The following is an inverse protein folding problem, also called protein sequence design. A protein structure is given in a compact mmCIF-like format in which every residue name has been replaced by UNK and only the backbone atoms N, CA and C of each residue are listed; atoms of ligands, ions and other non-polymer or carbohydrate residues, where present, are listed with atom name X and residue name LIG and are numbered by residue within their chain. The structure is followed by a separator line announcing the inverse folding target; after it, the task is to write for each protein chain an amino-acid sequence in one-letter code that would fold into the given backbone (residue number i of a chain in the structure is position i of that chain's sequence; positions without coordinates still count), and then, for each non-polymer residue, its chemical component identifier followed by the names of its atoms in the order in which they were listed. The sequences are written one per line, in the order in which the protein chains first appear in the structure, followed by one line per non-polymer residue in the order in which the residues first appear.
data_IF_805891215045
#
_entry.id   IF_805891215045
#
_cell.length_a   1.000
_cell.length_b   1.000
_cell.length_c   1.000
_cell.angle_alpha   90.00
_cell.angle_beta   90.00
_cell.angle_gamma   90.00
#
_symmetry.space_group_name_H-M   'P 1'
#
loop_
_entity.id
_entity.type
_entity.pdbx_description
1 polymer ?
#
# COMPACT_ATOMS: atom_id res chain seq x y z
N UNK A 1 23.13 0.27 -0.10
CA UNK A 1 23.77 1.56 0.59
C UNK A 1 22.89 1.37 1.78
N UNK A 2 23.94 1.21 3.19
CA UNK A 2 23.06 0.76 4.58
C UNK A 2 22.20 2.36 4.89
N UNK A 3 21.14 1.97 5.29
CA UNK A 3 20.31 3.14 6.15
C UNK A 3 19.48 2.47 7.51
N UNK A 4 19.44 3.83 8.29
CA UNK A 4 19.15 3.61 9.78
C UNK A 4 17.51 3.03 9.81
N UNK A 5 16.54 3.51 8.45
CA UNK A 5 14.98 3.45 8.18
C UNK A 5 14.83 3.28 7.41
N UNK A 6 14.31 2.08 7.03
CA UNK A 6 13.24 2.12 5.48
C UNK A 6 11.78 2.06 5.96
N UNK A 7 11.26 3.83 5.10
CA UNK A 7 9.66 3.86 5.33
C UNK A 7 8.91 2.99 4.09
N UNK A 8 7.82 2.29 4.64
CA UNK A 8 6.94 1.52 3.67
C UNK A 8 6.36 1.83 3.74
N UNK A 9 5.31 2.52 2.80
CA UNK A 9 3.57 2.01 2.46
C UNK A 9 3.40 0.73 1.88
N UNK A 10 2.44 0.54 3.22
CA UNK A 10 2.13 -1.00 2.60
C UNK A 10 1.01 -0.67 1.28
N UNK A 11 0.78 -2.14 0.81
CA UNK A 11 -0.13 -2.38 -0.08
C UNK A 11 -1.56 -1.96 0.57
N UNK A 12 -2.61 -1.81 -0.88
CA UNK A 12 -3.92 -1.05 -0.83
C UNK A 12 -4.14 0.30 -0.10
N UNK A 13 -2.85 1.25 -0.49
CA UNK A 13 -2.92 2.47 -0.20
C UNK A 13 -3.57 3.19 -1.08
N UNK A 14 -2.73 4.04 -2.04
CA UNK A 14 -3.21 4.96 -3.41
C UNK A 14 -2.12 4.38 -4.49
N UNK A 15 -2.89 4.20 -5.41
CA UNK A 15 -2.53 3.60 -6.81
C UNK A 15 -2.05 5.11 -7.73
N UNK A 16 -2.73 6.21 -7.22
CA UNK A 16 -2.87 6.94 -8.17
C UNK A 16 -1.55 8.06 -8.30
N UNK A 17 -1.34 8.43 -6.75
CA UNK A 17 -0.02 8.81 -6.11
C UNK A 17 0.18 8.66 -5.22
N UNK A 18 1.86 9.00 -4.67
CA UNK A 18 2.21 8.28 -3.41
C UNK A 18 1.42 9.16 -1.93
N UNK A 19 1.12 8.06 -1.28
CA UNK A 19 0.85 8.60 0.08
C UNK A 19 1.86 9.54 0.60
N UNK A 20 1.41 10.87 1.20
CA UNK A 20 2.41 11.48 1.79
C UNK A 20 3.25 10.95 3.08
N UNK A 21 2.57 10.42 3.55
CA UNK A 21 3.72 10.31 5.42
C UNK A 21 4.79 9.94 4.74
N UNK A 22 5.23 8.97 4.18
CA UNK A 22 6.48 8.47 4.14
C UNK A 22 7.48 9.40 3.91
N UNK A 23 7.47 10.70 3.06
CA UNK A 23 7.89 11.83 2.51
C UNK A 23 8.14 12.70 3.33
N UNK A 24 7.31 13.04 4.30
CA UNK A 24 7.36 14.21 5.38
C UNK A 24 8.40 13.41 6.16
N UNK A 25 7.44 12.44 6.58
CA UNK A 25 8.54 11.55 7.54
C UNK A 25 10.28 11.71 6.98
N UNK A 26 10.64 11.01 5.90
CA UNK A 26 11.72 11.23 5.48
C UNK A 26 12.60 12.55 5.56
N UNK A 27 11.78 13.34 5.32
CA UNK A 27 12.63 15.17 4.57
C UNK A 27 12.23 15.65 6.24
N UNK A 28 11.70 15.34 7.01
CA UNK A 28 11.92 15.85 8.77
C UNK A 28 13.22 14.82 8.97
N UNK A 29 13.53 13.59 9.12
CA UNK A 29 14.44 12.87 9.98
C UNK A 29 15.98 12.59 9.42
N UNK A 30 15.62 13.50 8.38
CA UNK A 30 16.81 13.52 7.18
C UNK A 30 17.78 14.72 7.89
N UNK A 31 17.15 15.87 8.11
CA UNK A 31 17.10 17.40 8.71
C UNK A 31 17.32 16.89 10.10
N UNK A 32 17.30 16.42 10.48
CA UNK A 32 17.45 15.17 12.21
C UNK A 32 19.29 14.54 11.60
N UNK A 33 19.70 14.30 10.46
CA UNK A 33 20.56 13.34 10.27
C UNK A 33 20.45 11.91 10.44
N UNK A 34 19.65 11.59 10.06
CA UNK A 34 19.21 10.15 10.04
C UNK A 34 19.40 9.22 8.50
N UNK A 35 20.00 8.67 8.22
CA UNK A 35 19.79 7.88 7.08
C UNK A 35 17.88 7.40 6.95
N UNK A 36 17.44 7.59 5.52
CA UNK A 36 16.08 7.17 5.44
C UNK A 36 16.19 6.53 4.10
N UNK A 37 15.95 5.83 3.63
CA UNK A 37 14.91 5.16 2.30
C UNK A 37 13.29 4.95 2.68
N UNK A 38 12.71 5.47 1.69
CA UNK A 38 10.96 4.88 1.31
C UNK A 38 11.33 3.77 0.27
N UNK A 39 9.78 2.94 0.38
CA UNK A 39 9.38 2.29 -0.60
C UNK A 39 7.92 2.38 -0.79
N UNK A 40 7.20 2.02 -1.49
CA UNK A 40 5.61 1.89 -1.77
C UNK A 40 5.23 0.44 -2.24
N UNK A 41 5.10 -0.46 -1.67
CA UNK A 41 4.75 -1.52 -1.87
C UNK A 41 3.16 -1.41 -2.38
N UNK A 42 2.52 -0.44 -1.86
CA UNK A 42 1.27 -0.74 -2.73
C UNK A 42 1.27 -0.65 -4.64
N UNK A 43 1.94 0.23 -4.77
CA UNK A 43 2.22 1.02 -6.45
C UNK A 43 3.01 -0.29 -6.96
N UNK A 44 3.96 -0.71 -6.25
CA UNK A 44 5.08 -1.76 -6.57
C UNK A 44 4.38 -3.12 -6.91
N UNK A 45 3.89 -3.38 -5.61
CA UNK A 45 2.77 -4.97 -5.73
C UNK A 45 1.93 -4.65 -6.89
N UNK A 46 1.16 -4.16 -6.85
CA UNK A 46 0.11 -3.47 -8.21
C UNK A 46 0.84 -3.73 -9.68
N UNK A 47 2.02 -3.24 -9.67
CA UNK A 47 2.65 -3.08 -11.39
C UNK A 47 3.39 -4.37 -11.51
N UNK A 48 3.51 -5.34 -10.12
CA UNK A 48 4.11 -6.62 -10.12
C UNK A 48 3.43 -7.40 -10.68
N UNK A 49 2.21 -6.91 -10.16
CA UNK A 49 1.05 -8.33 -10.52
C UNK A 49 0.24 -8.59 -11.77
N UNK A 50 -0.22 -7.01 -11.75
CA UNK A 50 -0.50 -6.63 -13.32
C UNK A 50 -0.04 -6.81 -14.51
N UNK A 51 1.02 -7.88 -14.53
CA UNK A 51 1.75 -7.89 -15.96
C UNK A 51 1.90 -9.31 -16.72
N UNK A 52 1.92 -9.51 -18.22
CA UNK A 52 1.87 -10.57 -18.46
C UNK A 52 2.82 -11.80 -18.56
N UNK A 53 3.62 -10.93 -17.50
CA UNK A 53 4.47 -12.36 -16.95
C UNK A 53 3.95 -12.78 -15.58
N UNK A 54 3.25 -12.00 -14.73
CA UNK A 54 2.48 -12.33 -13.36
C UNK A 54 1.43 -13.27 -13.67
N UNK A 55 -0.05 -12.57 -14.66
CA UNK A 55 -0.99 -12.85 -15.06
C UNK A 55 -1.01 -14.37 -15.43
N UNK A 56 -0.29 -15.38 -15.69
CA UNK A 56 -0.45 -16.85 -15.89
C UNK A 56 0.05 -17.10 -14.55
N UNK A 57 0.44 -17.14 -13.90
CA UNK A 57 0.53 -17.44 -12.43
C UNK A 57 0.01 -17.58 -11.71
N UNK A 58 -1.28 -16.42 -11.64
CA UNK A 58 -2.53 -16.28 -11.61
C UNK A 58 -3.35 -17.31 -11.53
N UNK A 59 -3.24 -17.66 -12.75
CA UNK A 59 -4.46 -18.66 -13.50
C UNK A 59 -4.22 -20.00 -13.61
N UNK A 60 -3.02 -20.23 -13.20
CA UNK A 60 -2.45 -21.56 -12.54
C UNK A 60 -2.07 -21.68 -11.13
N UNK A 61 -2.02 -20.66 -10.26
CA UNK A 61 -2.98 -21.14 -8.96
C UNK A 61 -4.35 -20.90 -8.41
N UNK A 62 -5.19 -20.49 -9.30
CA UNK A 62 -7.07 -20.39 -9.31
C UNK A 62 -7.07 -21.94 -9.78
N UNK A 63 -6.34 -22.72 -11.09
CA UNK A 63 -6.87 -24.03 -11.36
C UNK A 63 -6.26 -24.84 -10.21
N UNK A 64 -4.65 -25.01 -9.46
CA UNK A 64 -4.07 -26.03 -8.65
C UNK A 64 -5.46 -26.11 -7.32
N UNK A 65 -5.87 -24.67 -6.96
CA UNK A 65 -6.76 -24.64 -5.67
C UNK A 65 -8.32 -25.08 -6.16
N UNK A 66 -8.68 -25.07 -7.47
CA UNK A 66 -9.97 -25.67 -7.97
C UNK A 66 -10.67 -24.90 -8.05
N UNK A 67 -10.50 -23.86 -8.07
CA UNK A 67 -11.62 -22.43 -7.78
C UNK A 67 -11.29 -22.19 -9.22
N UNK A 68 -12.83 -21.68 -9.69
CA UNK A 68 -13.55 -21.74 -10.95
C UNK A 68 -14.80 -20.20 -10.75
N UNK A 69 -14.35 -19.36 -10.93
CA UNK A 69 -15.25 -18.21 -10.36
C UNK A 69 -14.63 -17.32 -11.84
N UNK A 70 -15.62 -16.85 -12.25
CA UNK A 70 -15.41 -16.16 -13.19
C UNK A 70 -15.29 -16.51 -14.31
N UNK A 71 -15.61 -17.71 -15.14
CA UNK A 71 -14.77 -18.34 -15.74
C UNK A 71 -14.83 -17.77 -17.26
N UNK A 72 -15.72 -16.57 -17.59
CA UNK A 72 -15.26 -16.01 -18.36
C UNK A 72 -14.19 -15.22 -18.79
N UNK A 73 -13.58 -15.21 -17.63
CA UNK A 73 -12.26 -14.57 -17.43
C UNK A 73 -10.90 -15.68 -18.00
N UNK A 74 -11.05 -16.42 -17.30
CA UNK A 74 -10.44 -17.99 -17.92
C UNK A 74 -10.96 -18.17 -18.95
N UNK A 75 -11.57 -17.97 -19.79
CA UNK A 75 -12.17 -18.53 -20.94
C UNK A 75 -11.22 -17.33 -21.79
N UNK A 76 -11.17 -16.47 -21.65
CA UNK A 76 -10.38 -15.25 -22.26
C UNK A 76 -9.21 -14.85 -21.68
N UNK A 77 -8.64 -15.74 -21.09
CA UNK A 77 -7.03 -15.81 -20.38
C UNK A 77 -5.92 -15.26 -21.58
N UNK A 78 -5.87 -16.14 -22.31
CA UNK A 78 -5.08 -15.11 -23.58
C UNK A 78 -5.25 -14.07 -24.20
N UNK A 79 -6.45 -13.20 -23.82
CA UNK A 79 -6.61 -11.86 -24.28
C UNK A 79 -6.12 -11.28 -23.64
N UNK A 80 -6.39 -11.29 -21.98
CA UNK A 80 -6.28 -10.50 -20.75
C UNK A 80 -4.50 -10.56 -20.69
N UNK A 81 -4.04 -11.66 -21.02
CA UNK A 81 -2.00 -11.68 -21.39
C UNK A 81 -1.96 -10.74 -22.22
N UNK A 82 -2.45 -11.08 -23.07
CA UNK A 82 -1.84 -10.00 -24.38
C UNK A 82 -2.14 -8.56 -24.25
N UNK A 83 -3.08 -8.00 -23.46
CA UNK A 83 -3.31 -6.77 -23.60
C UNK A 83 -2.98 -6.30 -22.00
N UNK A 84 -2.55 -6.57 -20.93
CA UNK A 84 -2.54 -6.12 -19.44
C UNK A 84 -1.50 -5.25 -19.53
N UNK A 85 -0.35 -5.51 -20.21
CA UNK A 85 0.81 -4.42 -20.01
C UNK A 85 0.50 -3.21 -21.20
N UNK A 86 -0.12 -3.34 -22.23
CA UNK A 86 -0.59 -2.06 -22.51
C UNK A 86 -1.30 -1.23 -22.09
N UNK A 87 -3.05 -1.67 -21.07
CA UNK A 87 -3.53 -1.41 -20.66
C UNK A 87 -2.75 -0.80 -18.95
N UNK A 88 -1.40 -1.35 -18.64
CA UNK A 88 -1.31 -0.76 -17.38
C UNK A 88 -0.46 0.63 -17.71
N UNK A 89 0.29 0.54 -18.98
CA UNK A 89 1.14 1.12 -19.44
C UNK A 89 0.49 2.94 -20.00
N UNK A 90 -0.77 2.60 -20.47
CA UNK A 90 -1.50 3.57 -20.48
C UNK A 90 -2.33 4.12 -19.93
N UNK A 91 -2.28 3.48 -18.40
CA UNK A 91 -2.90 4.09 -17.02
C UNK A 91 -1.76 4.72 -16.58
N UNK A 92 -1.02 4.41 -16.38
CA UNK A 92 0.49 5.11 -16.14
C UNK A 92 0.87 6.10 -17.10
N UNK A 93 0.59 6.36 -18.67
CA UNK A 93 0.85 7.55 -19.36
C UNK A 93 0.10 7.55 -20.63
N UNK A 94 -1.00 8.25 -20.21
CA UNK A 94 -2.43 8.37 -21.05
C UNK A 94 -2.00 9.13 -22.05
N UNK A 95 -1.83 8.50 -22.80
CA UNK A 95 -1.63 9.30 -24.15
C UNK A 95 -2.47 8.84 -25.49
N UNK A 96 -2.83 9.34 -26.42
CA UNK A 96 -3.86 9.39 -27.52
C UNK A 96 -3.76 7.97 -28.30
N UNK A 97 -2.22 7.97 -28.49
CA UNK A 97 -2.58 6.81 -29.42
C UNK A 97 -2.64 5.39 -28.57
N UNK A 98 -2.18 5.44 -27.24
CA UNK A 98 -2.76 4.06 -26.69
C UNK A 98 -4.17 4.15 -26.39
N UNK A 99 -4.72 5.61 -26.31
CA UNK A 99 -5.91 5.41 -25.78
C UNK A 99 -6.96 4.86 -26.88
N UNK A 100 -6.29 5.45 -28.46
CA UNK A 100 -6.94 4.86 -29.53
C UNK A 100 -7.31 3.49 -29.44
N UNK A 101 -5.85 2.89 -29.55
CA UNK A 101 -6.00 1.68 -29.70
C UNK A 101 -6.69 0.59 -28.63
N UNK A 102 -6.45 0.78 -27.68
CA UNK A 102 -7.73 0.31 -26.14
C UNK A 102 -9.39 0.24 -26.77
N UNK A 103 -9.43 1.18 -27.68
CA UNK A 103 -11.01 1.42 -27.68
C UNK A 103 -11.14 0.87 -29.40
N UNK A 104 -10.36 0.34 -29.79
CA UNK A 104 -10.59 -0.52 -30.82
C UNK A 104 -11.12 -1.66 -31.00
N UNK A 105 -12.20 -2.05 -31.91
CA UNK A 105 -13.01 -3.23 -31.19
C UNK A 105 -12.29 -4.45 -31.35
N UNK A 106 -12.77 -5.18 -30.36
CA UNK A 106 -11.88 -6.25 -30.11
C UNK A 106 -10.41 -6.61 -29.48
N UNK A 107 -9.88 -5.00 -29.31
CA UNK A 107 -8.83 -5.04 -28.72
C UNK A 107 -9.12 -5.37 -26.94
N UNK A 108 -10.02 -5.06 -25.89
CA UNK A 108 -10.50 -5.52 -24.50
C UNK A 108 -11.13 -7.18 -25.00
N UNK A 109 -11.29 -7.83 -24.13
CA UNK A 109 -12.30 -8.78 -23.56
C UNK A 109 -13.20 -8.63 -23.38
N UNK A 110 -14.14 -9.75 -23.93
CA UNK A 110 -15.88 -9.39 -22.97
C UNK A 110 -16.23 -10.17 -21.78
N UNK A 111 -15.06 -9.74 -20.63
CA UNK A 111 -15.45 -9.75 -19.20
C UNK A 111 -16.95 -9.03 -19.15
N UNK A 112 -17.27 -10.01 -17.62
CA UNK A 112 -17.88 -9.60 -16.67
C UNK A 112 -18.35 -7.71 -16.43
N UNK A 113 -17.99 -7.02 -16.34
CA UNK A 113 -17.93 -5.63 -16.43
C UNK A 113 -17.89 -5.16 -17.36
N UNK A 114 -16.81 -4.83 -18.51
CA UNK A 114 -16.69 -4.55 -19.89
C UNK A 114 -17.97 -4.33 -20.44
N UNK A 115 -18.65 -5.95 -20.43
CA UNK A 115 -20.04 -6.31 -20.92
C UNK A 115 -21.47 -5.39 -20.72
N UNK A 116 -20.87 -5.27 -19.09
CA UNK A 116 -22.22 -4.16 -18.48
C UNK A 116 -21.61 -2.75 -18.57
N UNK A 117 -20.82 -2.06 -19.37
CA UNK A 117 -20.44 -0.70 -19.65
C UNK A 117 -21.67 -0.14 -19.71
N UNK A 118 -22.42 1.30 -19.18
CA UNK A 118 -23.21 2.07 -19.75
C UNK A 118 -22.44 2.62 -20.81
N UNK A 119 -23.33 2.29 -22.08
CA UNK A 119 -23.79 3.14 -22.81
C UNK A 119 -23.90 4.46 -23.21
N UNK A 120 -24.63 4.92 -22.32
CA UNK A 120 -25.26 6.12 -22.56
C UNK A 120 -24.31 7.55 -21.83
N UNK A 121 -23.16 6.70 -21.34
CA UNK A 121 -22.27 7.91 -20.84
C UNK A 121 -21.67 8.83 -21.89
N UNK A 122 -22.11 10.14 -21.58
CA UNK A 122 -21.16 11.18 -22.23
C UNK A 122 -20.16 11.51 -22.01
N UNK A 123 -19.14 11.44 -23.16
CA UNK A 123 -17.61 11.87 -22.78
C UNK A 123 -17.36 12.93 -23.54
N UNK A 124 -16.87 13.75 -22.64
CA UNK A 124 -16.24 15.06 -23.66
C UNK A 124 -15.39 15.06 -25.23
N UNK A 125 -16.11 16.25 -25.98
CA UNK A 125 -15.83 16.10 -26.99
C UNK A 125 -13.84 16.87 -27.38
N UNK A 126 -12.91 16.00 -28.35
CA UNK A 126 -11.94 15.78 -28.49
C UNK A 126 -11.16 14.98 -27.91
N UNK A 127 -9.76 14.89 -27.76
CA UNK A 127 -8.95 13.95 -27.42
C UNK A 127 -8.93 13.72 -26.13
N UNK A 128 -9.16 14.50 -25.22
CA UNK A 128 -9.58 14.76 -23.72
C UNK A 128 -10.63 13.31 -23.45
N UNK A 129 -11.68 13.19 -23.97
CA UNK A 129 -13.45 12.33 -23.81
C UNK A 129 -12.74 11.01 -24.70
N UNK A 130 -11.67 10.87 -25.55
CA UNK A 130 -11.38 9.60 -26.01
C UNK A 130 -10.48 8.90 -24.85
N UNK A 131 -9.18 9.93 -24.13
CA UNK A 131 -8.44 9.41 -22.93
C UNK A 131 -9.46 9.10 -21.79
N UNK A 132 -10.30 9.39 -21.58
CA UNK A 132 -11.42 9.29 -20.71
C UNK A 132 -12.09 7.98 -20.76
N UNK A 133 -12.71 8.00 -22.04
CA UNK A 133 -13.23 6.84 -22.30
C UNK A 133 -12.50 5.47 -22.24
N UNK A 134 -11.30 5.43 -22.97
CA UNK A 134 -10.09 4.82 -22.79
C UNK A 134 -9.81 3.95 -21.27
N UNK A 135 -9.21 5.35 -20.36
CA UNK A 135 -9.38 4.92 -18.94
C UNK A 135 -10.47 4.12 -18.26
N UNK A 136 -11.88 4.80 -18.42
CA UNK A 136 -13.00 3.93 -17.83
C UNK A 136 -12.47 2.49 -18.07
N UNK A 137 -12.66 2.08 -19.45
CA UNK A 137 -12.59 0.81 -19.93
C UNK A 137 -11.42 0.46 -19.49
N UNK A 138 -9.95 0.59 -19.25
CA UNK A 138 -8.54 -0.01 -18.96
C UNK A 138 -9.41 -0.24 -17.37
N UNK A 139 -9.59 1.00 -16.89
CA UNK A 139 -10.12 1.01 -15.16
C UNK A 139 -11.14 -0.55 -14.93
N UNK A 140 -11.90 -0.79 -15.53
CA UNK A 140 -13.00 -1.77 -15.45
C UNK A 140 -12.54 -3.49 -15.91
N UNK A 141 -11.17 -3.30 -17.18
CA UNK A 141 -10.41 -4.49 -16.70
C UNK A 141 -9.17 -5.10 -16.61
N UNK A 142 -8.63 -3.68 -15.54
CA UNK A 142 -8.14 -3.82 -14.59
C UNK A 142 -9.05 -4.82 -13.00
N UNK A 143 -10.17 -4.59 -13.16
CA UNK A 143 -11.26 -4.35 -12.35
C UNK A 143 -11.56 -6.12 -12.20
N UNK A 144 -11.78 -6.27 -13.58
CA UNK A 144 -12.04 -7.57 -13.70
C UNK A 144 -10.90 -8.82 -13.60
N UNK A 145 -10.17 -8.61 -13.49
CA UNK A 145 -8.74 -9.24 -13.14
C UNK A 145 -8.94 -9.20 -11.86
N UNK A 146 -9.03 -8.16 -10.80
CA UNK A 146 -9.07 -7.89 -9.75
C UNK A 146 -9.91 -8.73 -9.08
N UNK A 147 -11.12 -8.92 -9.40
CA UNK A 147 -12.29 -9.67 -9.14
C UNK A 147 -12.28 -10.98 -9.31
N UNK A 148 -11.14 -11.71 -10.38
CA UNK A 148 -10.83 -12.85 -10.50
C UNK A 148 -9.64 -13.17 -9.37
N UNK A 149 -8.58 -12.42 -9.01
CA UNK A 149 -7.92 -12.48 -8.24
C UNK A 149 -8.85 -12.37 -6.67
N UNK A 150 -9.53 -11.83 -6.53
CA UNK A 150 -10.36 -12.24 -5.49
C UNK A 150 -10.67 -13.38 -4.88
N UNK A 151 -11.64 -13.98 -6.05
CA UNK A 151 -12.70 -14.86 -6.14
C UNK A 151 -11.80 -15.99 -6.20
N UNK A 152 -10.39 -16.42 -6.81
CA UNK A 152 -9.99 -17.65 -7.18
C UNK A 152 -8.42 -17.73 -6.34
N UNK A 153 -7.44 -16.70 -5.95
CA UNK A 153 -6.06 -16.68 -5.51
C UNK A 153 -6.13 -16.02 -4.19
N UNK A 154 -6.80 -15.04 -3.76
CA UNK A 154 -6.64 -14.35 -2.05
C UNK A 154 -8.02 -13.60 -2.30
N UNK A 155 -8.68 -14.01 -1.36
CA UNK A 155 -10.04 -13.76 -0.34
C UNK A 155 -10.20 -12.30 -0.07
N UNK A 156 -8.94 -11.66 0.06
CA UNK A 156 -8.65 -10.18 0.88
C UNK A 156 -8.38 -9.79 0.20
N UNK A 157 -7.54 -10.00 -1.58
CA UNK A 157 -7.60 -8.53 -2.74
C UNK A 157 -8.19 -7.91 -2.86
N UNK A 158 -8.04 -6.38 -3.23
CA UNK A 158 -8.76 -5.51 -3.64
C UNK A 158 -8.49 -4.25 -3.73
N UNK A 159 -8.48 -3.25 -4.73
CA UNK A 159 -7.58 -2.26 -5.30
C UNK A 159 -7.79 -1.16 -4.34
N UNK A 160 -8.61 -1.05 -3.58
CA UNK A 160 -8.21 0.09 -2.28
C UNK A 160 -9.48 -0.13 -0.94
N UNK A 161 -9.97 -1.01 -1.15
CA UNK A 161 -11.18 -1.28 0.19
C UNK A 161 -10.57 -2.71 0.79
N UNK A 162 -9.64 -3.41 0.88
CA UNK A 162 -8.94 -4.56 1.05
C UNK A 162 -9.46 -4.84 2.68
N UNK A 163 -9.89 -4.43 3.34
CA UNK A 163 -10.35 -4.82 4.75
C UNK A 163 -10.80 -3.94 5.36
N UNK A 164 -11.82 -3.12 4.61
CA UNK A 164 -13.17 -2.70 5.87
C UNK A 164 -13.84 -3.62 6.87
N UNK A 165 -14.24 -4.14 6.53
CA UNK A 165 -14.79 -5.57 7.01
C UNK A 165 -13.88 -6.59 8.29
N UNK A 166 -12.87 -6.83 7.55
CA UNK A 166 -11.68 -6.90 8.67
C UNK A 166 -11.21 -6.12 9.61
N UNK A 167 -10.83 -5.17 9.09
CA UNK A 167 -10.46 -4.07 10.07
C UNK A 167 -11.48 -2.83 11.00
N UNK A 168 -12.76 -3.48 10.55
CA UNK A 168 -13.95 -2.43 11.04
C UNK A 168 -14.12 -4.06 12.47
N UNK A 169 -14.46 -5.41 12.28
CA UNK A 169 -14.51 -6.18 12.79
C UNK A 169 -13.40 -6.62 13.92
N UNK A 170 -12.28 -6.31 13.34
CA UNK A 170 -11.24 -6.20 14.57
C UNK A 170 -11.31 -5.83 15.91
N UNK A 171 -12.35 -5.92 16.67
CA UNK A 171 -12.55 -5.85 18.22
C UNK A 171 -11.86 -6.82 18.79
N UNK A 172 -11.17 -7.99 18.35
CA UNK A 172 -9.96 -8.29 18.93
C UNK A 172 -9.19 -8.96 17.74
N UNK A 173 -7.75 -8.95 17.72
CA UNK A 173 -7.20 -9.37 17.36
C UNK A 173 -7.07 -11.19 17.11
N UNK A 174 -7.50 -11.84 17.76
CA UNK A 174 -7.92 -13.28 17.50
C UNK A 174 -7.67 -13.58 15.66
N UNK A 175 -9.35 -12.93 15.11
CA UNK A 175 -9.40 -12.90 13.63
C UNK A 175 -8.68 -12.62 12.84
N UNK A 176 -7.62 -11.57 13.27
CA UNK A 176 -6.10 -11.40 12.41
C UNK A 176 -5.07 -12.53 12.63
N UNK A 177 -5.12 -13.00 13.79
CA UNK A 177 -3.97 -13.90 14.56
C UNK A 177 -4.35 -15.32 13.15
N UNK A 178 -5.81 -15.65 13.57
CA UNK A 178 -5.72 -16.73 12.42
C UNK A 178 -5.41 -17.00 11.06
N UNK A 179 -5.80 -15.36 10.85
CA UNK A 179 -5.74 -15.49 9.31
C UNK A 179 -3.99 -15.41 9.04
N UNK A 180 -3.34 -14.95 9.96
CA UNK A 180 -1.97 -14.67 10.03
C UNK A 180 -1.05 -16.51 10.10
N UNK A 181 -1.88 -16.98 10.30
CA UNK A 181 -1.35 -18.71 10.88
C UNK A 181 -1.40 -19.66 9.10
N UNK A 182 -2.16 -19.04 8.00
CA UNK A 182 -2.73 -19.75 7.33
C UNK A 182 -1.39 -19.33 5.78
N UNK A 183 -1.33 -19.98 4.84
CA UNK A 183 -0.64 -20.36 4.34
C UNK A 183 -0.15 -18.73 3.56
N UNK A 184 0.63 -18.20 2.72
CA UNK A 184 1.01 -17.17 2.10
C UNK A 184 -0.25 -17.28 0.86
N UNK A 185 -0.36 -16.65 0.25
CA UNK A 185 -0.97 -16.22 -0.87
C UNK A 185 -0.35 -15.78 -2.25
N UNK A 186 -0.03 -16.10 -3.51
CA UNK A 186 0.56 -16.17 -4.35
C UNK A 186 0.93 -14.37 -4.41
N UNK A 187 0.11 -13.80 -4.20
CA UNK A 187 0.04 -12.20 -3.97
C UNK A 187 0.89 -11.66 -3.11
N UNK A 188 0.74 -12.44 -1.83
CA UNK A 188 1.46 -12.17 -0.58
C UNK A 188 3.06 -12.66 -0.71
N UNK A 189 3.18 -13.81 -1.62
CA UNK A 189 4.57 -14.19 -2.09
C UNK A 189 5.06 -12.90 -2.89
N UNK A 190 4.99 -12.31 -3.51
CA UNK A 190 5.29 -11.17 -4.64
C UNK A 190 5.13 -10.21 -4.07
N UNK A 191 4.41 -9.87 -2.66
CA UNK A 191 4.47 -8.84 -1.63
C UNK A 191 5.79 -8.56 -1.32
N UNK A 192 6.15 -10.00 -0.25
CA UNK A 192 7.23 -10.52 0.32
C UNK A 192 8.27 -10.37 -0.62
N UNK A 193 8.38 -11.03 -1.91
CA UNK A 193 9.89 -10.77 -2.42
C UNK A 193 10.28 -9.00 -2.84
N UNK A 194 8.96 -8.44 -2.89
CA UNK A 194 9.23 -7.21 -3.87
C UNK A 194 10.36 -6.47 -2.15
N UNK A 195 9.35 -6.89 -1.17
CA UNK A 195 10.11 -6.20 0.20
C UNK A 195 11.45 -6.70 0.43
N UNK A 196 11.50 -7.87 0.28
CA UNK A 196 13.34 -8.55 0.43
C UNK A 196 13.97 -7.96 -0.49
N UNK A 197 14.06 -7.13 -1.46
CA UNK A 197 14.31 -6.46 -2.49
C UNK A 197 15.02 -5.06 -2.04
N UNK A 198 13.64 -4.78 -1.60
CA UNK A 198 14.38 -3.16 -0.24
C UNK A 198 15.19 -3.34 0.59
N UNK A 199 15.13 -4.38 0.76
CA UNK A 199 15.56 -4.80 2.07
C UNK A 199 16.92 -5.22 2.06
N UNK A 200 17.34 -5.98 1.23
CA UNK A 200 18.99 -6.18 0.39
C UNK A 200 19.44 -5.06 0.17
N UNK A 201 19.01 -3.86 -0.59
CA UNK A 201 19.57 -2.67 -1.26
C UNK A 201 19.76 -1.71 -0.02
N UNK A 202 19.05 -1.58 0.78
CA UNK A 202 18.97 -0.89 2.08
C UNK A 202 19.75 -1.30 3.21
N UNK A 203 19.43 -2.88 3.32
CA UNK A 203 20.14 -3.22 4.67
C UNK A 203 19.60 -2.11 5.90
N UNK A 204 18.53 -1.88 6.35
CA UNK A 204 17.86 -0.99 7.41
C UNK A 204 18.02 -1.68 8.66
N UNK A 205 18.06 -1.30 10.01
CA UNK A 205 18.08 -1.26 11.39
C UNK A 205 16.48 -1.45 11.74
N UNK A 206 15.91 -0.52 11.43
CA UNK A 206 14.88 -0.38 11.71
C UNK A 206 13.43 -0.17 10.54
N UNK A 207 12.63 -0.81 10.42
CA UNK A 207 11.52 -0.72 9.35
C UNK A 207 10.31 -0.24 9.12
N UNK A 208 9.61 0.99 8.95
CA UNK A 208 8.66 1.72 9.57
C UNK A 208 7.52 1.62 8.86
N UNK A 209 6.11 0.97 9.21
CA UNK A 209 4.90 1.09 7.93
C UNK A 209 4.23 1.81 8.52
N UNK A 210 3.71 2.63 7.46
CA UNK A 210 2.86 3.80 7.87
C UNK A 210 1.36 3.28 7.48
N UNK A 211 0.44 2.94 8.20
CA UNK A 211 -0.80 2.34 8.32
C UNK A 211 -1.66 3.17 8.17
N UNK A 212 -2.53 3.83 6.94
CA UNK A 212 -2.96 4.75 7.67
C UNK A 212 -4.76 4.10 7.11
N UNK A 213 -4.92 3.07 6.85
CA UNK A 213 -6.21 2.68 6.72
C UNK A 213 -6.67 1.11 7.06
N UNK A 214 -7.72 0.50 7.96
CA UNK A 214 -7.40 -0.89 8.02
C UNK A 214 -7.45 -1.64 7.07
N UNK A 215 -7.12 -1.42 5.84
CA UNK A 215 -6.93 -2.66 4.96
C UNK A 215 -5.91 -2.69 4.60
N UNK A 216 -4.63 -2.10 5.12
CA UNK A 216 -3.07 -1.37 4.92
C UNK A 216 -2.88 -2.56 5.96
N UNK A 217 -3.48 -2.77 7.49
CA UNK A 217 -2.82 -3.37 8.74
C UNK A 217 -2.37 -4.95 8.31
N UNK A 218 -3.14 -6.06 7.74
CA UNK A 218 -2.59 -6.83 7.37
C UNK A 218 -2.03 -6.96 6.72
N UNK A 219 -1.65 -6.45 5.86
CA UNK A 219 -0.39 -6.56 4.37
C UNK A 219 0.24 -6.12 5.30
N UNK A 220 0.68 -5.10 6.20
CA UNK A 220 1.70 -4.22 6.88
C UNK A 220 2.42 -5.69 8.20
N UNK A 221 1.31 -6.62 8.69
CA UNK A 221 1.20 -7.39 9.67
C UNK A 221 1.98 -9.00 9.05
N UNK A 222 1.64 -8.73 7.89
CA UNK A 222 2.45 -10.07 6.90
C UNK A 222 4.15 -9.78 6.00
N UNK A 223 3.97 -8.77 6.03
CA UNK A 223 5.50 -8.25 6.16
C UNK A 223 6.35 -8.44 7.16
N UNK A 224 5.31 -7.94 7.93
CA UNK A 224 6.39 -7.68 9.47
C UNK A 224 6.47 -10.06 10.10
N UNK A 225 5.89 -9.92 9.78
CA UNK A 225 6.00 -12.02 10.12
C UNK A 225 7.00 -12.44 9.57
N UNK A 226 7.28 -12.16 8.18
CA UNK A 226 8.54 -12.20 7.22
C UNK A 226 9.65 -11.32 7.69
N UNK A 227 9.76 -10.75 7.98
CA UNK A 227 10.68 -9.70 8.67
C UNK A 227 11.45 -10.21 9.90
N UNK A 228 10.29 -10.66 10.55
CA UNK A 228 10.80 -11.44 11.98
C UNK A 228 11.05 -12.75 11.89
N UNK A 229 10.63 -13.35 10.72
CA UNK A 229 11.43 -14.95 10.52
C UNK A 229 12.66 -15.08 9.82
N UNK A 230 13.09 -13.88 8.75
CA UNK A 230 13.89 -14.29 8.23
C UNK A 230 14.72 -13.27 8.17
N UNK A 231 14.59 -12.13 8.71
CA UNK A 231 15.61 -10.59 9.18
C UNK A 231 15.28 -10.28 10.91
N UNK A 232 15.31 -11.06 11.63
CA UNK A 232 15.26 -11.18 13.04
C UNK A 232 16.12 -10.14 13.80
N UNK A 233 17.12 -9.54 13.27
CA UNK A 233 17.96 -8.24 14.05
C UNK A 233 17.21 -6.87 13.21
N UNK A 234 16.30 -6.86 12.43
CA UNK A 234 15.68 -5.69 11.87
C UNK A 234 14.44 -5.53 12.59
N UNK A 235 14.55 -4.81 13.04
CA UNK A 235 13.14 -3.81 14.42
C UNK A 235 11.77 -3.41 13.25
N UNK A 236 10.76 -3.71 13.55
CA UNK A 236 9.75 -2.98 13.39
C UNK A 236 8.55 -1.92 14.02
N UNK A 237 8.54 -1.16 13.35
CA UNK A 237 8.28 -0.32 13.68
C UNK A 237 6.34 -0.03 12.96
N UNK A 238 4.97 0.15 13.86
CA UNK A 238 3.85 0.66 12.96
C UNK A 238 3.43 2.18 13.67
N UNK A 239 3.03 2.68 12.50
CA UNK A 239 2.28 4.47 13.12
C UNK A 239 1.37 4.32 11.78
N UNK A 240 0.64 5.63 12.27
CA UNK A 240 -0.48 6.70 11.10
C UNK A 240 -1.86 5.94 11.30
N UNK A 241 -2.86 6.60 10.54
CA UNK A 241 -4.14 6.93 11.18
C UNK A 241 -4.84 6.08 11.57
N UNK A 242 -4.48 4.75 11.15
CA UNK A 242 -5.16 3.46 11.34
C UNK A 242 -4.52 3.06 13.36
N UNK A 243 -3.75 3.39 13.12
CA UNK A 243 -2.50 3.51 14.58
C UNK A 243 -3.27 4.31 15.79
N UNK A 244 -3.40 5.11 15.18
CA UNK A 244 -3.73 6.30 15.69
C UNK A 244 -5.49 6.46 16.25
N UNK A 245 -6.20 5.62 15.49
CA UNK A 245 -7.96 5.56 16.33
C UNK A 245 -7.95 4.09 16.53
N UNK A 246 -7.53 3.21 16.36
CA UNK A 246 -7.78 1.83 16.38
C UNK A 246 -6.88 0.85 17.52
N UNK A 247 -5.92 1.03 17.20
CA UNK A 247 -4.67 0.75 18.19
C UNK A 247 -4.30 1.46 19.45
N UNK A 248 -5.37 2.86 20.03
CA UNK A 248 -4.90 3.79 21.06
C UNK A 248 -5.28 2.83 22.66
N UNK A 249 -5.68 1.85 22.28
CA UNK A 249 -6.22 1.13 23.28
C UNK A 249 -5.77 -0.30 23.41
N UNK A 250 -4.63 -0.70 22.53
CA UNK A 250 -4.42 -1.80 22.63
C UNK A 250 -3.63 -2.25 23.87
N UNK A 251 -4.68 -3.65 24.23
CA UNK A 251 -3.42 -4.41 25.26
C UNK A 251 -3.24 -5.52 24.94
N UNK A 252 -3.31 -6.50 24.33
CA UNK A 252 -2.82 -7.80 23.34
C UNK A 252 -1.62 -7.88 22.95
N UNK A 253 -1.11 -8.76 23.72
CA UNK A 253 0.37 -8.84 23.60
C UNK A 253 1.18 -9.43 22.70
N UNK A 254 0.46 -10.18 21.74
CA UNK A 254 0.43 -11.52 20.97
C UNK A 254 0.87 -10.15 19.40
N UNK A 255 0.19 -8.95 19.14
CA UNK A 255 1.03 -7.91 18.15
C UNK A 255 2.46 -7.73 18.04
N UNK A 256 3.02 -8.09 19.64
CA UNK A 256 4.17 -7.56 19.78
C UNK A 256 5.66 -8.83 19.55
N UNK A 257 4.70 -9.85 19.24
CA UNK A 257 5.49 -11.18 18.52
C UNK A 257 5.85 -10.50 17.08
N UNK A 258 5.26 -9.67 16.32
CA UNK A 258 5.24 -9.28 14.81
C UNK A 258 5.93 -7.91 14.68
N UNK A 259 5.82 -6.90 15.45
CA UNK A 259 5.85 -5.94 15.64
C UNK A 259 6.72 -5.51 16.73
N UNK A 260 7.74 -4.28 17.11
CA UNK A 260 8.29 -3.82 17.98
C UNK A 260 7.88 -2.47 18.47
N UNK A 261 7.57 -1.99 17.71
CA UNK A 261 6.94 -0.90 18.23
C UNK A 261 5.78 -0.36 17.97
N UNK A 262 5.23 0.03 18.39
CA UNK A 262 3.87 1.12 17.63
C UNK A 262 3.26 2.67 18.31
N UNK A 263 3.58 3.78 17.45
CA UNK A 263 3.70 4.46 17.49
C UNK A 263 1.85 5.36 17.52
N UNK A 264 1.89 6.67 18.55
CA UNK A 264 0.64 7.21 18.35
C UNK A 264 0.54 8.47 17.89
N UNK A 265 -0.24 9.04 17.44
CA UNK A 265 -0.28 10.71 16.78
C UNK A 265 0.64 11.00 16.07
N UNK A 266 1.46 12.27 15.86
CA UNK A 266 2.76 12.68 14.68
C UNK A 266 3.73 12.04 15.14
N UNK A 267 4.72 11.06 14.47
CA UNK A 267 5.59 10.22 14.03
C UNK A 267 7.22 11.13 14.13
N UNK A 268 7.04 11.77 13.71
CA UNK A 268 8.22 12.97 13.79
C UNK A 268 9.09 12.64 14.92
N UNK A 269 8.60 13.08 16.31
CA UNK A 269 9.21 12.81 17.25
C UNK A 269 9.46 11.44 17.69
N UNK A 270 8.31 10.25 18.26
CA UNK A 270 8.39 9.35 18.57
C UNK A 270 9.46 8.42 17.62
N UNK A 271 9.56 8.54 16.39
CA UNK A 271 10.61 7.72 15.35
C UNK A 271 11.95 7.94 15.35
N UNK A 272 11.97 9.11 15.99
CA UNK A 272 13.35 9.83 15.86
C UNK A 272 14.14 9.09 17.22
N UNK A 273 13.25 9.16 18.31
CA UNK A 273 13.66 8.36 19.93
C UNK A 273 13.68 7.00 20.02
N UNK A 274 12.67 6.26 18.87
CA UNK A 274 13.34 4.93 18.40
C UNK A 274 14.29 4.77 18.41
N UNK A 275 14.74 5.21 16.80
CA UNK A 275 15.92 5.47 16.03
C UNK A 275 17.45 5.50 17.19
N UNK A 276 16.89 6.46 18.04
CA UNK A 276 18.13 6.64 19.41
C UNK A 276 17.73 5.92 19.83
N UNK A 277 17.17 5.28 20.17
CA UNK A 277 17.39 4.21 21.58
C UNK A 277 17.50 3.16 20.92
N UNK A 278 17.68 2.70 19.60
CA UNK A 278 18.33 1.64 18.68
C UNK A 278 19.97 1.40 18.43
N UNK A 279 20.25 3.27 18.41
CA UNK A 279 21.42 3.44 18.38
C UNK A 279 22.01 3.92 20.08
N UNK A 280 21.45 3.16 21.17
CA UNK A 280 22.58 3.36 22.18
C UNK A 280 22.06 4.56 22.95
N UNK A 281 21.45 5.77 22.43
CA UNK A 281 21.91 7.46 22.85
C UNK A 281 20.71 8.06 23.63
N UNK A 282 19.69 6.98 23.63
CA UNK A 282 18.82 7.15 24.87
C UNK A 282 17.91 6.35 25.33
N UNK A 283 17.41 5.77 26.48
CA UNK A 283 16.98 4.74 27.52
C UNK A 283 15.53 4.55 26.91
N UNK A 284 14.88 3.69 27.14
CA UNK A 284 13.61 3.00 26.90
C UNK A 284 12.23 4.33 27.17
N UNK A 285 12.77 5.34 28.46
CA UNK A 285 11.73 5.90 29.15
C UNK A 285 12.33 7.22 28.75
N UNK A 286 12.67 7.19 27.44
CA UNK A 286 12.78 8.89 26.54
C UNK A 286 11.97 8.34 25.57
N UNK A 287 11.43 7.41 25.12
CA UNK A 287 10.14 7.11 24.39
C UNK A 287 9.10 7.84 24.63
N UNK A 288 8.29 8.50 23.57
CA UNK A 288 7.37 9.41 23.36
C UNK A 288 5.16 8.80 22.79
N UNK A 289 5.07 8.65 22.95
CA UNK A 289 3.78 8.15 22.26
C UNK A 289 4.06 6.58 21.56
N UNK A 290 4.54 5.65 21.94
CA UNK A 290 5.06 4.29 21.69
C UNK A 290 4.19 3.22 22.56
N UNK A 291 4.11 2.20 22.15
CA UNK A 291 3.49 1.21 22.35
C UNK A 291 5.06 -0.02 22.69
N UNK A 292 4.91 -0.79 23.23
CA UNK A 292 5.99 -1.71 23.47
C UNK A 292 5.46 -3.06 24.26
N UNK A 293 6.45 -3.97 24.28
CA UNK A 293 6.35 -5.01 24.98
C UNK A 293 7.40 -5.21 26.02
N UNK A 294 6.77 -5.00 27.58
CA UNK A 294 7.49 -4.57 28.37
C UNK A 294 7.22 -6.27 29.48
N UNK A 295 8.14 -6.82 29.94
CA UNK A 295 7.71 -8.13 31.03
C UNK A 295 6.76 -9.02 30.12
N UNK A 296 6.68 -8.98 28.97
CA UNK A 296 5.38 -9.79 28.58
C UNK A 296 3.60 -8.67 28.53
N UNK A 297 3.95 -7.69 28.87
CA UNK A 297 2.37 -6.88 29.15
C UNK A 297 2.51 -5.61 27.83
N UNK A 298 1.89 -4.90 27.23
CA UNK A 298 1.87 -4.22 26.75
C UNK A 298 2.13 -2.89 27.19
N UNK A 299 2.68 -1.86 26.98
CA UNK A 299 3.29 -0.82 27.73
C UNK A 299 3.60 0.27 26.87
N UNK A 300 2.57 1.63 27.63
CA UNK A 300 2.58 2.79 26.74
C UNK A 300 3.47 3.55 27.50
N UNK A 301 5.05 3.76 26.56
CA UNK A 301 5.96 4.91 26.80
C UNK A 301 5.60 6.00 26.01
N UNK A 302 5.28 7.20 27.50
CA UNK A 302 5.02 8.58 27.17
C UNK A 302 5.77 9.70 27.36
N UNK A 303 7.03 9.87 27.49
CA UNK A 303 7.16 11.08 28.15
C UNK A 303 7.16 11.97 28.40
N UNK A 304 7.16 12.79 28.94
CA UNK A 304 6.23 14.10 29.15
C UNK A 304 7.60 15.24 29.37
N UNK A 305 7.62 16.47 29.21
CA UNK A 305 5.96 17.01 27.81
C UNK A 305 6.38 16.42 26.72
N UNK A 306 5.63 16.01 25.60
CA UNK A 306 5.74 15.84 24.73
C UNK A 306 7.07 17.08 23.76
N UNK A 307 7.70 16.11 22.65
CA UNK A 307 8.25 17.12 21.59
C UNK A 307 7.02 17.18 20.60
N UNK A 308 7.12 18.27 20.27
CA UNK A 308 5.98 19.06 19.56
C UNK A 308 6.63 19.98 18.69
N UNK A 309 6.53 19.33 17.01
CA UNK A 309 7.39 19.50 15.59
C UNK A 309 6.48 20.74 15.33
N UNK A 310 6.34 22.11 15.34
CA UNK A 310 5.49 22.63 14.78
C UNK A 310 5.37 22.66 13.01
N UNK A 311 4.28 22.61 12.62
CA UNK A 311 4.54 22.25 11.19
C UNK A 311 4.93 23.90 10.06
N UNK A 312 5.11 24.81 11.03
CA UNK A 312 6.31 26.33 10.41
C UNK A 312 7.42 26.03 10.19
N UNK A 313 8.29 24.97 11.19
CA UNK A 313 9.24 24.59 11.84
C UNK A 313 10.11 23.80 11.10
N UNK A 314 9.00 22.33 10.18
CA UNK A 314 9.15 21.30 9.64
C UNK A 314 9.96 21.49 8.16
N UNK A 315 10.50 20.91 7.83
CA UNK A 315 11.08 20.95 6.13
C UNK A 315 10.29 20.51 5.40
N UNK A 316 10.40 20.53 4.03
CA UNK A 316 9.76 20.30 2.61
C UNK A 316 9.80 18.67 2.85
N UNK A 317 9.00 17.89 2.63
CA UNK A 317 8.87 16.80 2.32
C UNK A 317 10.14 16.43 1.31
N UNK A 318 10.68 14.95 1.37
CA UNK A 318 11.37 14.47 0.21
C UNK A 318 10.83 13.28 -0.31
N UNK A 319 10.34 13.44 -1.59
CA UNK A 319 9.72 12.04 -2.49
C UNK A 319 11.10 11.42 -3.11
N UNK A 320 12.55 11.47 -2.73
CA UNK A 320 12.92 11.01 -3.75
C UNK A 320 13.37 9.26 -3.38
N UNK A 321 13.14 8.45 -4.63
CA UNK A 321 13.46 7.38 -4.02
C UNK A 321 12.06 6.26 -4.19
N UNK A 322 10.29 7.06 -4.32
CA UNK A 322 9.13 6.87 -4.98
C UNK A 322 9.48 6.38 -6.38
N UNK A 323 8.71 5.54 -6.75
CA UNK A 323 8.68 5.33 -8.41
C UNK A 323 7.32 5.97 -9.16
N UNK A 324 7.55 7.13 -9.17
CA UNK A 324 6.97 7.90 -9.72
C UNK A 324 6.17 7.54 -11.20
N UNK A 325 6.56 6.86 -12.14
CA UNK A 325 6.33 6.42 -13.86
C UNK A 325 5.46 5.16 -13.29
N UNK A 326 5.76 4.55 -12.06
CA UNK A 326 4.30 3.01 -12.13
C UNK A 326 3.45 3.55 -11.29
N UNK A 327 3.08 4.93 -11.28
CA UNK A 327 1.57 5.05 -10.55
C UNK A 327 0.70 5.57 -11.55
N UNK A 328 -0.68 5.14 -11.12
CA UNK A 328 -2.11 4.05 -12.62
C UNK A 328 -2.93 5.56 -11.92
N UNK A 329 -3.44 5.95 -12.83
CA UNK A 329 -4.73 6.77 -12.63
C UNK A 329 -5.67 6.15 -13.31
N UNK A 330 -6.88 5.64 -12.21
CA UNK A 330 -7.69 5.15 -12.46
C UNK A 330 -9.26 6.03 -12.53
N UNK A 331 -10.23 5.74 -13.05
CA UNK A 331 -11.72 6.48 -13.42
C UNK A 331 -12.81 5.56 -13.00
N UNK A 332 -13.07 5.63 -12.19
CA UNK A 332 -14.47 4.58 -11.15
C UNK A 332 -15.81 5.34 -11.31
N UNK A 333 -15.60 6.67 -11.71
CA UNK A 333 -16.86 7.52 -11.35
C UNK A 333 -16.29 8.61 -12.84
N UNK A 334 -17.62 8.72 -13.99
CA UNK A 334 -17.14 9.45 -15.01
C UNK A 334 -17.92 10.81 -14.30
N UNK A 335 -17.39 11.58 -13.24
CA UNK A 335 -17.71 12.30 -12.62
C UNK A 335 -16.66 13.37 -12.95
N UNK A 336 -16.71 14.85 -13.83
CA UNK A 336 -15.51 15.66 -14.22
C UNK A 336 -15.17 16.17 -13.00
N UNK A 337 -15.48 16.49 -12.11
CA UNK A 337 -14.68 16.68 -10.06
C UNK A 337 -13.60 15.49 -10.14
N UNK A 338 -13.75 14.47 -10.60
CA UNK A 338 -12.73 13.05 -10.17
C UNK A 338 -11.67 13.77 -10.72
N UNK A 339 -11.72 14.34 -12.08
CA UNK A 339 -10.40 14.92 -12.79
C UNK A 339 -9.93 15.44 -12.44
N UNK A 340 -10.36 16.09 -11.25
CA UNK A 340 -8.87 17.61 -10.09
C UNK A 340 -9.21 16.28 -9.41
N UNK A 341 -9.08 15.07 -8.98
CA UNK A 341 -8.09 14.01 -7.97
C UNK A 341 -7.26 12.83 -8.61
N UNK A 342 -7.59 12.64 -9.80
CA UNK A 342 -7.19 11.46 -10.76
C UNK A 342 -5.97 11.71 -11.85
N UNK A 343 -6.18 12.69 -12.52
CA UNK A 343 -5.89 13.32 -13.51
C UNK A 343 -4.66 14.15 -13.35
N UNK A 344 -4.16 14.54 -12.69
CA UNK A 344 -3.14 14.95 -12.01
C UNK A 344 -1.99 14.88 -11.04
N UNK A 345 -0.71 14.93 -10.70
CA UNK A 345 0.28 14.46 -9.69
C UNK A 345 0.12 15.91 -8.92
N UNK A 346 -0.53 15.17 -7.70
CA UNK A 346 -0.43 16.35 -6.77
C UNK A 346 -0.09 16.42 -5.60
N UNK A 347 0.40 17.34 -5.04
CA UNK A 347 1.07 17.24 -3.71
C UNK A 347 0.04 17.67 -2.55
N UNK A 348 0.19 16.79 -1.74
CA UNK A 348 -1.01 16.84 -0.90
C UNK A 348 -0.32 17.76 0.16
N UNK A 349 -0.79 18.57 0.48
CA UNK A 349 -0.77 19.48 1.53
C UNK A 349 -0.99 19.01 2.93
N UNK A 350 -0.43 18.70 4.08
CA UNK A 350 -0.81 18.38 5.52
C UNK A 350 -1.16 19.35 6.18
N UNK A 351 -2.43 19.02 6.64
CA UNK A 351 -3.38 20.53 7.56
C UNK A 351 -3.90 19.93 8.36
N UNK A 352 -3.96 18.59 8.75
CA UNK A 352 -4.23 18.22 10.19
C UNK A 352 -3.27 16.96 10.43
N UNK A 353 -2.26 16.96 11.53
CA UNK A 353 -1.47 16.38 12.17
C UNK A 353 -2.62 15.08 12.93
N UNK A 354 -1.78 13.89 12.88
CA UNK A 354 -2.33 12.73 13.43
C UNK A 354 -3.15 11.75 12.26
N UNK A 355 -3.20 12.44 10.82
CA UNK A 355 -3.85 11.32 10.04
C UNK A 355 -2.82 10.41 9.13
N UNK A 356 -1.34 11.45 9.15
CA UNK A 356 -0.62 10.68 8.82
C UNK A 356 0.51 10.12 9.92
N UNK A 357 1.11 9.52 9.64
CA UNK A 357 2.39 9.08 10.34
C UNK A 357 3.21 10.17 10.79
#
# INVERSE_FOLDING_TARGET
MHTDLLLVTPPFTQLNTAYPATAYLKGFLEEQGVSVAQCDLSIELFTAIFTSDFLPLIFEEAGELGNDHFPDISDNKEHYLSRVDTVIGFLQKQDIGSAKVILEPGFLPEGHRLIKVNPEILWAEGEEGIIDKAKHYSTLFIEEIGDFIQANVDEFFAFTKYAEQIGSSASSFDQLDEFLRYQPTLIEDEMMNLLEVQISKYEPKLIGFTIPFPGNLFAALRCAQFIKQFFPDIKVAFGGGYCNTELRSLQDPRIFEIVDFITLDDGEGPLLNIIHHLQDKVGEDELERTFVLENGEVVYKNKLPNTIHHHKDLPAPDYSGLPFEKYTSFLDVVNPMHRMWTDKRWNKLTISHGCYW
#
